data_IF_168707663293
#
_entry.id   IF_168707663293
#
_cell.length_a   1.000
_cell.length_b   1.000
_cell.length_c   1.000
_cell.angle_alpha   90.00
_cell.angle_beta   90.00
_cell.angle_gamma   90.00
#
_symmetry.space_group_name_H-M   'P 1'
#
loop_
_entity.id
_entity.type
_entity.pdbx_description
1 polymer ?
#
# COMPACT_ATOMS: atom_id res chain seq x y z
N UNK A 1 25.79 -80.50 -50.55
CA UNK A 1 26.12 -81.88 -50.01
C UNK A 1 26.57 -81.32 -48.59
N UNK A 2 25.87 -81.58 -47.53
CA UNK A 2 26.30 -81.52 -45.84
C UNK A 2 26.09 -80.03 -45.33
N UNK A 3 24.86 -79.28 -44.95
CA UNK A 3 24.68 -78.47 -43.99
C UNK A 3 25.23 -78.94 -42.26
N UNK A 4 25.19 -78.89 -41.10
CA UNK A 4 24.88 -77.42 -40.67
C UNK A 4 25.61 -76.89 -39.23
N UNK A 5 25.56 -75.60 -38.90
CA UNK A 5 25.80 -74.88 -37.65
C UNK A 5 24.95 -73.83 -37.28
N UNK A 6 24.39 -74.05 -35.80
CA UNK A 6 24.32 -72.61 -35.37
C UNK A 6 22.51 -72.24 -35.25
N UNK A 7 22.45 -72.19 -33.65
CA UNK A 7 22.07 -71.29 -33.09
C UNK A 7 20.94 -71.24 -31.76
N UNK A 8 21.01 -70.61 -30.93
CA UNK A 8 20.78 -70.14 -29.39
C UNK A 8 18.97 -70.13 -29.10
N UNK A 9 18.78 -70.42 -27.41
CA UNK A 9 17.83 -69.29 -26.26
C UNK A 9 16.94 -69.78 -26.05
N UNK A 10 16.88 -70.10 -24.57
CA UNK A 10 16.52 -69.37 -23.56
C UNK A 10 14.91 -69.18 -23.14
N UNK A 11 14.74 -69.56 -22.07
CA UNK A 11 13.41 -69.26 -20.77
C UNK A 11 13.23 -69.51 -19.60
N UNK A 12 13.79 -68.74 -19.34
CA UNK A 12 13.37 -69.11 -17.10
C UNK A 12 12.48 -68.26 -16.93
N UNK A 13 11.68 -68.90 -15.34
CA UNK A 13 11.13 -68.52 -14.36
C UNK A 13 9.51 -67.88 -15.02
N UNK A 14 8.37 -68.76 -13.78
CA UNK A 14 7.63 -68.69 -13.65
C UNK A 14 7.18 -68.93 -11.94
N UNK A 15 7.46 -67.04 -11.61
CA UNK A 15 6.63 -67.08 -10.44
C UNK A 15 7.28 -65.76 -9.76
N UNK A 16 6.44 -64.98 -9.88
CA UNK A 16 6.36 -63.59 -9.46
C UNK A 16 5.50 -62.96 -10.41
N UNK A 17 4.41 -62.94 -10.45
CA UNK A 17 3.50 -62.12 -11.13
C UNK A 17 2.10 -62.04 -10.89
N UNK A 18 1.89 -61.46 -9.10
CA UNK A 18 0.24 -61.27 -8.54
C UNK A 18 1.05 -59.87 -7.38
N UNK A 19 1.31 -58.97 -7.95
CA UNK A 19 1.40 -57.76 -7.36
C UNK A 19 2.08 -56.51 -8.43
N UNK A 20 1.06 -56.30 -9.19
CA UNK A 20 1.55 -55.12 -10.50
C UNK A 20 0.22 -54.94 -11.41
N UNK A 21 -1.08 -54.45 -10.45
CA UNK A 21 -2.15 -54.40 -11.55
C UNK A 21 -2.89 -53.37 -10.79
N UNK A 22 -2.86 -52.81 -9.72
CA UNK A 22 -3.66 -51.84 -9.04
C UNK A 22 -2.73 -50.49 -8.37
N UNK A 23 -2.03 -49.86 -9.09
CA UNK A 23 -2.15 -48.16 -8.99
C UNK A 23 -1.91 -47.55 -9.66
N UNK A 24 -3.01 -47.50 -10.34
CA UNK A 24 -3.19 -45.97 -11.54
C UNK A 24 -4.39 -45.50 -10.79
N UNK A 25 -4.33 -45.18 -9.52
CA UNK A 25 -5.42 -44.26 -9.22
C UNK A 25 -5.15 -43.45 -9.29
N UNK A 26 -5.83 -42.55 -10.45
CA UNK A 26 -5.98 -40.99 -10.24
C UNK A 26 -5.33 -39.95 -9.68
N UNK A 27 -3.81 -39.79 -9.91
CA UNK A 27 -3.49 -38.48 -9.54
C UNK A 27 -4.33 -37.39 -10.30
N UNK A 28 -5.45 -36.88 -10.51
CA UNK A 28 -6.01 -35.87 -10.91
C UNK A 28 -5.60 -34.81 -10.16
N UNK A 29 -4.85 -33.81 -11.32
CA UNK A 29 -3.51 -32.78 -10.82
C UNK A 29 -5.29 -32.06 -10.33
N UNK A 30 -5.62 -31.46 -9.05
CA UNK A 30 -6.31 -30.31 -8.85
C UNK A 30 -5.16 -29.63 -8.71
N UNK A 31 -4.94 -28.59 -10.15
CA UNK A 31 -4.12 -27.53 -10.26
C UNK A 31 -5.42 -26.34 -9.23
N UNK A 32 -5.53 -26.63 -8.19
CA UNK A 32 -6.11 -25.28 -7.88
C UNK A 32 -5.21 -24.29 -7.78
N UNK A 33 -5.45 -23.81 -9.08
CA UNK A 33 -5.31 -22.35 -9.63
C UNK A 33 -6.06 -21.25 -8.56
N UNK A 34 -5.46 -20.64 -7.43
CA UNK A 34 -6.54 -20.06 -6.64
C UNK A 34 -6.42 -18.66 -7.56
N UNK A 35 -7.11 -18.70 -8.14
CA UNK A 35 -7.78 -17.38 -8.81
C UNK A 35 -7.82 -16.41 -7.90
N UNK A 36 -6.85 -15.09 -8.30
CA UNK A 36 -6.61 -14.17 -7.41
C UNK A 36 -8.02 -13.62 -7.59
N UNK A 37 -8.25 -13.01 -6.23
CA UNK A 37 -9.76 -12.15 -6.41
C UNK A 37 -9.64 -10.89 -7.10
N UNK A 38 -11.22 -10.44 -7.70
CA UNK A 38 -10.81 -9.43 -8.42
C UNK A 38 -12.07 -8.79 -7.91
N UNK A 39 -12.29 -7.29 -8.52
CA UNK A 39 -12.87 -6.59 -8.21
C UNK A 39 -12.73 -5.32 -9.11
N UNK A 40 -14.45 -4.69 -9.55
CA UNK A 40 -14.12 -4.12 -10.96
C UNK A 40 -14.33 -2.92 -10.08
N UNK A 41 -13.51 -1.88 -10.49
CA UNK A 41 -14.32 -0.04 -10.16
C UNK A 41 -15.03 0.65 -11.38
N UNK A 42 -15.69 0.69 -11.23
CA UNK A 42 -16.60 1.70 -12.27
C UNK A 42 -16.49 3.07 -12.03
N UNK A 43 -16.36 3.40 -13.42
CA UNK A 43 -16.61 4.71 -13.73
C UNK A 43 -17.55 6.00 -12.95
N UNK A 44 -17.73 6.66 -12.32
CA UNK A 44 -18.44 7.58 -11.63
C UNK A 44 -18.21 9.32 -12.48
N UNK A 45 -19.82 9.71 -12.92
CA UNK A 45 -18.97 11.00 -13.20
C UNK A 45 -20.17 11.92 -12.22
N UNK A 46 -20.67 11.30 -11.15
CA UNK A 46 -21.50 12.03 -9.74
C UNK A 46 -20.69 12.26 -8.75
N UNK A 47 -20.96 13.03 -8.32
CA UNK A 47 -20.08 13.76 -7.15
C UNK A 47 -20.34 12.88 -6.20
N UNK A 48 -19.37 12.39 -5.10
CA UNK A 48 -19.55 12.08 -3.91
C UNK A 48 -19.38 12.67 -2.22
N UNK A 49 -20.37 12.76 -1.94
CA UNK A 49 -20.42 13.41 -0.97
C UNK A 49 -19.40 12.93 0.80
N UNK A 50 -18.11 13.24 0.65
CA UNK A 50 -17.67 12.72 1.49
C UNK A 50 -17.97 12.54 2.98
N UNK A 51 -19.21 12.21 3.78
CA UNK A 51 -19.44 12.28 5.02
C UNK A 51 -19.08 10.76 6.05
N UNK A 52 -19.07 9.97 5.42
CA UNK A 52 -18.80 8.64 6.26
C UNK A 52 -19.99 7.58 5.95
N UNK A 53 -20.71 8.26 5.54
CA UNK A 53 -22.24 7.31 5.84
C UNK A 53 -22.52 6.80 4.15
N UNK A 54 -22.01 6.77 3.46
CA UNK A 54 -22.11 5.59 2.08
C UNK A 54 -23.36 5.28 1.67
N UNK A 55 -24.48 6.44 1.90
CA UNK A 55 -25.74 6.36 1.62
C UNK A 55 -26.08 6.89 -0.01
N UNK A 56 -25.52 7.32 -0.98
CA UNK A 56 -25.37 7.64 -2.03
C UNK A 56 -25.70 6.13 -2.86
N UNK A 57 -26.76 6.96 -3.73
CA UNK A 57 -27.53 5.01 -4.45
C UNK A 57 -26.08 4.85 -5.72
N UNK A 58 -25.08 5.55 -6.05
CA UNK A 58 -23.67 5.09 -6.58
C UNK A 58 -23.15 3.98 -5.94
N UNK A 59 -23.25 4.15 -4.94
CA UNK A 59 -22.29 3.24 -3.81
C UNK A 59 -22.93 1.71 -4.11
N UNK A 60 -24.60 1.89 -4.49
CA UNK A 60 -24.79 0.45 -4.59
C UNK A 60 -24.55 -0.21 -5.78
N UNK A 61 -24.54 0.74 -6.66
CA UNK A 61 -23.73 0.28 -8.17
C UNK A 61 -22.73 -0.49 -8.11
N UNK A 62 -21.40 -0.33 -6.80
CA UNK A 62 -20.34 -0.89 -6.96
C UNK A 62 -20.62 -2.03 -6.85
N UNK A 63 -19.37 -2.76 -7.24
CA UNK A 63 -19.00 -4.27 -6.57
C UNK A 63 -18.40 -4.19 -5.38
N UNK A 64 -18.94 -5.15 -4.79
CA UNK A 64 -18.35 -5.58 -3.40
C UNK A 64 -17.39 -6.62 -3.09
N UNK A 65 -15.86 -6.38 -2.86
CA UNK A 65 -14.94 -6.98 -1.98
C UNK A 65 -15.17 -7.41 -0.53
N UNK A 66 -16.06 -8.62 -0.63
CA UNK A 66 -16.50 -9.30 0.21
C UNK A 66 -15.44 -10.31 1.11
N UNK A 67 -16.02 -11.33 2.15
CA UNK A 67 -15.71 -12.23 2.44
C UNK A 67 -14.15 -12.52 2.60
N UNK A 68 -14.01 -11.94 3.44
CA UNK A 68 -12.55 -11.43 3.55
C UNK A 68 -11.92 -13.47 4.88
N UNK A 69 -11.07 -13.18 4.69
CA UNK A 69 -10.18 -14.51 5.19
C UNK A 69 -9.33 -13.81 6.53
N UNK A 70 -9.59 -14.60 7.77
CA UNK A 70 -8.54 -14.26 8.40
C UNK A 70 -7.26 -14.98 8.10
N UNK A 71 -6.59 -13.76 8.61
CA UNK A 71 -4.90 -14.16 8.79
C UNK A 71 -4.35 -14.45 10.35
N UNK A 72 -4.93 -13.57 10.96
CA UNK A 72 -4.44 -13.80 12.59
C UNK A 72 -6.10 -14.44 13.33
N UNK A 73 -5.78 -15.08 14.11
CA UNK A 73 -5.10 -16.38 14.41
C UNK A 73 -5.06 -17.71 13.89
N UNK A 74 -5.92 -17.51 12.57
CA UNK A 74 -5.70 -18.67 11.33
C UNK A 74 -5.64 -18.47 9.97
N UNK A 75 -5.04 -18.62 9.04
CA UNK A 75 -5.71 -18.51 7.71
C UNK A 75 -6.00 -19.40 6.84
N UNK A 76 -7.16 -20.19 7.93
CA UNK A 76 -7.32 -21.09 7.08
C UNK A 76 -9.05 -21.18 7.05
N UNK A 77 -9.53 -19.71 7.89
CA UNK A 77 -11.24 -19.74 7.99
C UNK A 77 -11.46 -18.33 7.16
N UNK A 78 -12.66 -18.24 7.38
CA UNK A 78 -13.38 -16.47 6.89
C UNK A 78 -12.93 -15.84 8.32
N UNK A 79 -13.16 -14.88 7.88
CA UNK A 79 -13.14 -13.45 8.66
C UNK A 79 -14.46 -13.91 9.54
N UNK A 80 -14.21 -13.62 11.03
CA UNK A 80 -15.75 -13.62 11.85
C UNK A 80 -16.46 -12.48 11.73
N UNK A 81 -15.85 -11.56 11.82
CA UNK A 81 -16.72 -9.90 11.48
C UNK A 81 -16.58 -9.25 10.06
N UNK A 82 -17.77 -9.18 9.60
CA UNK A 82 -17.48 -9.17 8.42
C UNK A 82 -17.31 -7.66 7.71
N UNK A 83 -16.80 -7.59 6.68
CA UNK A 83 -15.56 -5.93 6.13
C UNK A 83 -16.06 -6.16 4.27
N UNK A 84 -16.48 -5.07 4.19
CA UNK A 84 -17.08 -5.13 2.88
C UNK A 84 -16.30 -3.71 2.25
N UNK A 85 -15.44 -3.86 0.74
CA UNK A 85 -15.03 -2.34 0.30
C UNK A 85 -15.71 -2.23 -1.03
N UNK A 86 -16.00 -1.30 -1.55
CA UNK A 86 -16.25 -1.17 -2.88
C UNK A 86 -15.53 0.17 -2.80
N UNK A 87 -15.44 0.22 -4.69
CA UNK A 87 -14.22 0.90 -4.84
C UNK A 87 -15.14 1.70 -6.64
N UNK A 88 -14.94 2.81 -6.94
CA UNK A 88 -15.81 3.57 -7.68
C UNK A 88 -14.40 4.61 -7.78
N UNK A 89 -14.27 5.43 -9.13
CA UNK A 89 -13.34 5.95 -9.66
C UNK A 89 -14.10 6.98 -10.46
N UNK A 90 -13.62 8.52 -10.33
CA UNK A 90 -13.76 9.53 -11.86
C UNK A 90 -12.82 10.02 -12.63
N UNK A 91 -13.20 10.98 -12.77
CA UNK A 91 -11.27 11.31 -13.97
C UNK A 91 -10.57 11.77 -12.90
N UNK A 92 -10.51 12.05 -11.17
CA UNK A 92 -9.95 13.09 -10.66
C UNK A 92 -9.34 11.96 -9.50
N UNK A 93 -10.33 11.23 -8.72
CA UNK A 93 -9.87 10.52 -7.54
C UNK A 93 -10.33 8.95 -7.81
N UNK A 94 -9.80 8.51 -7.02
CA UNK A 94 -10.11 7.54 -6.83
C UNK A 94 -11.29 7.03 -5.37
N UNK A 95 -12.22 6.50 -5.49
CA UNK A 95 -13.25 6.40 -4.26
C UNK A 95 -13.17 4.84 -3.53
N UNK A 96 -13.39 4.77 -2.00
CA UNK A 96 -13.18 3.72 -1.45
C UNK A 96 -14.14 3.83 -0.36
N UNK A 97 -15.33 2.84 -0.40
CA UNK A 97 -16.44 2.69 0.23
C UNK A 97 -16.36 1.36 1.75
N UNK A 98 -16.23 1.87 2.83
CA UNK A 98 -15.84 0.57 3.46
C UNK A 98 -16.98 0.26 4.32
N UNK A 99 -17.78 -0.64 4.52
CA UNK A 99 -18.40 -1.40 5.97
C UNK A 99 -17.69 -2.20 6.72
N UNK A 100 -17.82 -2.30 8.03
CA UNK A 100 -16.60 -2.99 9.04
C UNK A 100 -17.24 -3.82 9.94
N UNK A 101 -18.09 -4.91 10.16
CA UNK A 101 -19.02 -4.87 11.35
C UNK A 101 -17.73 -4.89 12.74
N UNK A 102 -18.42 -4.35 13.94
CA UNK A 102 -17.83 -4.16 15.35
C UNK A 102 -17.61 -5.41 16.07
N UNK A 103 -16.59 -6.00 16.21
CA UNK A 103 -16.41 -6.78 17.63
C UNK A 103 -17.14 -6.52 18.84
N UNK A 104 -17.52 -7.16 19.52
CA UNK A 104 -17.56 -6.56 21.36
C UNK A 104 -16.89 -6.25 21.82
N UNK A 105 -16.98 -4.88 22.65
CA UNK A 105 -16.32 -4.53 23.34
C UNK A 105 -16.12 -2.86 22.70
N UNK A 106 -15.14 -2.22 22.79
CA UNK A 106 -15.67 -0.33 22.04
C UNK A 106 -13.91 -0.90 21.47
N UNK A 107 -14.08 0.42 20.43
CA UNK A 107 -12.81 0.52 19.62
C UNK A 107 -11.83 0.98 20.51
N UNK A 108 -10.35 0.21 19.56
CA UNK A 108 -9.14 0.43 20.48
C UNK A 108 -8.38 1.65 19.31
N UNK A 109 -8.52 2.65 19.91
CA UNK A 109 -7.77 3.65 19.01
C UNK A 109 -6.99 4.95 19.89
N UNK A 110 -5.52 4.68 20.24
CA UNK A 110 -4.49 5.24 21.00
C UNK A 110 -4.34 6.73 20.68
N UNK A 111 -4.68 7.26 19.42
CA UNK A 111 -4.34 8.47 18.96
C UNK A 111 -5.25 9.29 18.02
N UNK A 112 -5.64 10.61 18.32
CA UNK A 112 -6.19 10.94 17.07
C UNK A 112 -5.62 12.03 16.19
N UNK A 113 -4.00 11.92 16.42
CA UNK A 113 -3.32 12.56 15.39
C UNK A 113 -3.03 11.35 14.37
N UNK A 114 -2.81 12.03 12.46
CA UNK A 114 -2.64 11.36 12.04
C UNK A 114 -1.16 10.49 11.88
N UNK A 115 -0.90 9.49 11.12
CA UNK A 115 0.36 8.81 10.98
C UNK A 115 -0.06 7.69 12.20
N UNK A 116 -1.11 7.21 12.54
CA UNK A 116 -1.26 6.46 13.93
C UNK A 116 -0.14 5.17 13.48
N UNK A 117 0.28 3.99 14.72
CA UNK A 117 0.43 3.02 14.10
C UNK A 117 -0.46 1.73 14.05
N UNK A 118 -0.38 1.06 12.84
CA UNK A 118 -1.91 0.17 13.08
C UNK A 118 -1.82 -0.79 13.53
N UNK A 119 -0.42 -0.95 14.44
CA UNK A 119 -0.55 -2.81 14.82
C UNK A 119 -1.37 -2.51 16.20
N UNK A 120 -1.17 -1.36 16.69
CA UNK A 120 -2.24 -1.00 18.13
C UNK A 120 -3.25 -0.51 17.97
N UNK A 121 -4.13 -0.59 16.78
CA UNK A 121 -5.08 0.78 16.34
C UNK A 121 -5.97 -0.38 15.76
N UNK A 122 -7.45 -0.27 15.71
CA UNK A 122 -8.69 -0.78 15.18
C UNK A 122 -8.44 0.59 14.18
N UNK A 123 -8.34 -0.70 12.54
CA UNK A 123 -7.86 0.02 11.43
C UNK A 123 -8.40 -0.88 10.13
N UNK A 124 -8.58 -0.33 9.28
CA UNK A 124 -8.62 -0.63 7.62
C UNK A 124 -7.33 0.19 6.71
N UNK A 125 -7.01 -0.80 6.36
CA UNK A 125 -5.33 -0.21 5.45
C UNK A 125 -5.70 -1.27 3.64
N UNK A 126 -5.74 0.01 3.25
CA UNK A 126 -5.88 -0.73 1.60
C UNK A 126 -4.39 -0.61 0.84
N UNK A 127 -3.93 -1.35 0.29
CA UNK A 127 -2.83 -1.46 0.00
C UNK A 127 -2.70 -1.36 -2.19
N UNK A 128 -1.92 -0.40 -2.77
CA UNK A 128 -2.47 -0.57 -4.12
C UNK A 128 -1.22 -0.65 -4.62
N UNK A 129 -0.60 -1.70 -5.08
CA UNK A 129 0.89 -1.80 -5.91
C UNK A 129 -0.26 -1.25 -7.58
N UNK A 130 0.59 0.34 -7.77
CA UNK A 130 0.08 0.53 -9.16
C UNK A 130 0.86 0.24 -10.36
N UNK A 131 1.90 -0.76 -10.62
CA UNK A 131 2.77 -0.90 -11.01
C UNK A 131 2.26 -2.51 -11.72
N UNK A 132 1.65 -3.29 -10.40
CA UNK A 132 1.57 -4.48 -11.08
C UNK A 132 2.68 -5.26 -10.56
N UNK A 133 4.14 -5.25 -10.37
CA UNK A 133 5.42 -5.34 -10.25
C UNK A 133 6.14 -6.10 -9.16
N UNK A 134 4.96 -5.85 -7.71
CA UNK A 134 5.12 -7.02 -6.56
C UNK A 134 5.89 -6.85 -5.71
N UNK A 135 6.33 -5.25 -6.14
CA UNK A 135 8.06 -4.93 -5.33
C UNK A 135 7.27 -3.54 -4.41
N UNK A 136 6.81 -2.70 -4.73
CA UNK A 136 6.04 -1.81 -4.19
C UNK A 136 4.65 -1.52 -4.27
N UNK A 137 3.89 -0.86 -3.05
CA UNK A 137 2.59 -0.42 -3.19
C UNK A 137 2.57 0.94 -2.12
N UNK A 138 1.40 1.75 -2.34
CA UNK A 138 0.76 2.63 -1.79
C UNK A 138 -0.30 2.21 -0.53
N UNK A 139 -0.07 2.71 0.79
CA UNK A 139 -0.73 2.15 1.74
C UNK A 139 -1.65 3.12 1.74
N UNK A 140 -3.11 3.26 2.38
CA UNK A 140 -3.96 4.43 2.83
C UNK A 140 -4.25 3.49 4.07
N UNK A 141 -4.62 3.88 5.31
CA UNK A 141 -5.27 3.78 6.65
C UNK A 141 -6.12 4.86 7.49
N UNK A 142 -7.38 3.77 7.58
CA UNK A 142 -8.49 4.41 8.69
C UNK A 142 -8.87 3.96 9.67
N UNK A 143 -8.56 4.71 11.11
CA UNK A 143 -9.67 4.36 11.62
C UNK A 143 -11.23 4.69 12.17
N UNK A 144 -11.93 3.78 12.57
CA UNK A 144 -13.62 3.97 12.96
C UNK A 144 -13.19 5.62 13.16
N UNK A 145 -12.41 6.33 14.11
CA UNK A 145 -12.07 7.72 14.39
C UNK A 145 -11.86 8.43 13.17
N UNK A 146 -11.68 8.15 11.68
CA UNK A 146 -11.33 8.74 11.10
C UNK A 146 -10.43 9.26 10.95
N UNK A 147 -9.44 8.63 11.47
CA UNK A 147 -7.61 9.10 11.74
C UNK A 147 -6.97 8.77 10.62
N UNK A 148 -6.36 9.00 10.21
CA UNK A 148 -5.65 8.87 8.90
C UNK A 148 -4.24 8.37 9.01
N UNK A 149 -3.66 7.65 8.17
CA UNK A 149 -2.05 7.39 7.83
C UNK A 149 -2.00 6.72 6.53
N UNK A 150 -1.02 6.90 6.24
CA UNK A 150 -0.51 6.53 4.50
C UNK A 150 1.57 6.46 4.34
N UNK A 151 1.53 6.10 3.60
CA UNK A 151 2.85 5.97 2.76
C UNK A 151 2.71 4.84 1.64
N UNK A 152 4.29 4.54 1.85
CA UNK A 152 4.96 3.59 0.76
C UNK A 152 5.15 2.43 1.63
N UNK A 153 5.27 1.29 0.67
CA UNK A 153 5.65 -0.39 0.94
C UNK A 153 6.62 -0.42 0.22
N UNK A 154 7.36 -1.19 0.56
CA UNK A 154 8.85 -1.60 -0.76
C UNK A 154 9.28 -2.58 0.06
N UNK A 155 10.57 -2.98 -0.75
CA UNK A 155 10.69 -4.94 -0.58
C UNK A 155 9.65 -5.90 -0.36
N UNK A 156 8.80 -5.40 -1.67
CA UNK A 156 7.81 -6.95 -1.54
C UNK A 156 6.93 -7.09 -0.23
N UNK A 157 6.74 -5.90 0.64
CA UNK A 157 6.10 -5.77 1.78
C UNK A 157 6.82 -5.36 3.56
N UNK A 158 7.85 -5.48 3.23
CA UNK A 158 8.81 -5.98 4.32
C UNK A 158 9.06 -4.59 5.06
N UNK A 159 8.89 -3.64 3.81
CA UNK A 159 9.64 -1.93 4.54
C UNK A 159 8.80 -1.30 4.13
N UNK A 160 8.46 0.06 5.55
CA UNK A 160 7.39 0.65 5.36
C UNK A 160 7.44 2.43 5.33
N UNK A 161 7.43 2.93 4.73
CA UNK A 161 7.96 4.27 4.43
C UNK A 161 6.47 5.11 4.96
N UNK A 162 6.54 5.81 6.50
CA UNK A 162 5.25 6.71 6.65
C UNK A 162 5.59 8.20 6.64
N UNK A 163 6.54 8.33 6.43
CA UNK A 163 7.41 9.77 5.96
C UNK A 163 6.68 10.57 4.99
N UNK A 164 5.90 9.39 3.49
CA UNK A 164 5.70 9.89 2.59
C UNK A 164 4.12 10.35 3.17
N UNK A 165 3.97 11.88 3.06
CA UNK A 165 2.84 12.14 3.01
C UNK A 165 2.17 13.11 1.81
N UNK A 166 0.58 12.52 1.93
CA UNK A 166 -0.24 13.45 0.49
C UNK A 166 -1.09 13.20 1.07
N UNK A 167 -1.32 14.59 0.59
CA UNK A 167 -3.57 14.92 0.42
C UNK A 167 -4.47 13.83 -0.09
N UNK A 168 -5.39 13.24 0.94
CA UNK A 168 -6.27 12.60 0.51
C UNK A 168 -7.38 12.78 1.76
N UNK A 169 -8.17 12.60 1.82
CA UNK A 169 -9.11 12.92 2.68
C UNK A 169 -10.06 11.32 3.13
N UNK A 170 -10.52 11.23 3.84
CA UNK A 170 -11.79 10.14 4.42
C UNK A 170 -12.57 10.35 5.83
N UNK A 171 -13.94 10.29 5.65
CA UNK A 171 -14.91 10.93 7.14
C UNK A 171 -15.47 9.28 7.39
N UNK A 172 -15.41 8.82 8.34
CA UNK A 172 -16.07 8.12 9.31
C UNK A 172 -16.95 7.93 10.09
N UNK A 173 -17.83 7.40 9.97
CA UNK A 173 -19.23 6.87 10.89
C UNK A 173 -19.34 6.08 11.68
N UNK A 174 -19.66 5.81 13.13
CA UNK A 174 -19.83 4.90 13.82
C UNK A 174 -21.05 4.29 14.19
N UNK A 175 -21.76 3.35 14.18
CA UNK A 175 -22.44 2.98 15.34
C UNK A 175 -22.26 2.03 16.21
N UNK A 176 -23.30 1.21 16.51
CA UNK A 176 -23.61 0.65 17.67
C UNK A 176 -22.82 -1.01 17.30
N UNK A 177 -22.80 -1.20 15.85
CA UNK A 177 -22.37 -2.99 15.70
C UNK A 177 -21.69 -3.12 14.49
N UNK A 178 -21.45 -1.69 13.88
CA UNK A 178 -20.28 -1.26 12.99
C UNK A 178 -19.84 0.05 12.71
N UNK A 179 -18.51 0.00 11.26
CA UNK A 179 -18.60 1.49 11.07
C UNK A 179 -18.52 1.49 9.58
N UNK A 180 -18.79 2.27 9.39
CA UNK A 180 -18.48 2.95 7.97
C UNK A 180 -17.79 4.03 7.53
N UNK A 181 -16.88 3.75 6.49
CA UNK A 181 -15.77 4.74 5.74
C UNK A 181 -15.80 5.41 4.51
N UNK A 182 -15.53 6.30 4.15
CA UNK A 182 -15.66 6.96 3.12
C UNK A 182 -14.72 7.24 2.51
N UNK A 183 -13.78 7.00 1.66
CA UNK A 183 -12.11 7.86 1.08
C UNK A 183 -12.04 8.24 -0.21
N UNK A 184 -11.37 9.47 -0.29
CA UNK A 184 -11.06 9.97 -1.63
C UNK A 184 -10.00 10.15 -1.93
N UNK A 185 -9.15 9.58 -2.59
CA UNK A 185 -7.69 9.65 -2.88
C UNK A 185 -7.34 10.20 -4.65
N UNK A 186 -7.34 11.32 -4.99
CA UNK A 186 -6.67 11.75 -5.94
C UNK A 186 -5.81 10.99 -6.79
N UNK A 187 -6.25 10.86 -8.19
CA UNK A 187 -5.04 10.81 -8.80
C UNK A 187 -4.07 10.91 -8.90
N UNK A 188 -3.65 12.51 -8.48
CA UNK A 188 -2.67 13.27 -9.05
C UNK A 188 -1.59 12.94 -7.59
N UNK A 189 -1.82 12.17 -6.64
CA UNK A 189 -1.56 11.74 -5.28
C UNK A 189 -0.92 10.13 -5.71
N UNK A 190 -1.17 9.87 -6.70
CA UNK A 190 -0.46 8.37 -7.13
C UNK A 190 0.12 8.07 -8.96
N UNK A 191 1.46 7.64 -8.42
CA UNK A 191 1.83 7.09 -9.83
C UNK A 191 1.94 5.72 -10.66
N UNK A 192 1.36 6.20 -11.70
CA UNK A 192 0.76 4.72 -12.47
C UNK A 192 0.99 4.59 -14.06
N UNK A 193 1.17 3.64 -14.26
CA UNK A 193 1.15 3.88 -15.80
C UNK A 193 -0.07 3.90 -16.72
N UNK A 194 0.47 5.26 -17.99
CA UNK A 194 -0.86 5.62 -18.70
C UNK A 194 -1.50 4.43 -19.30
N UNK A 195 -2.60 4.42 -19.73
CA UNK A 195 -3.71 3.25 -20.38
C UNK A 195 -3.64 1.99 -19.48
N UNK A 196 -3.45 1.74 -18.25
CA UNK A 196 -3.12 0.90 -16.86
C UNK A 196 -4.90 0.36 -17.05
N UNK A 197 -5.08 -0.46 -16.96
CA UNK A 197 -6.51 -1.16 -16.33
C UNK A 197 -7.00 -2.10 -15.42
N UNK A 198 -5.52 -1.96 -15.14
CA UNK A 198 -5.81 -3.30 -13.53
C UNK A 198 -4.59 -2.27 -12.14
N UNK A 199 -4.73 -2.64 -10.91
CA UNK A 199 -4.03 -2.33 -10.39
C UNK A 199 -3.63 -3.89 -9.66
N UNK A 200 -2.83 -3.68 -8.40
CA UNK A 200 -3.06 -5.20 -7.13
C UNK A 200 -3.44 -4.57 -6.18
N UNK A 201 -4.54 -5.01 -5.23
CA UNK A 201 -5.38 -4.45 -4.65
C UNK A 201 -5.30 -5.20 -3.83
N UNK A 202 -5.14 -4.81 -1.93
CA UNK A 202 -5.52 -5.48 -1.12
C UNK A 202 -5.73 -5.01 -0.03
N UNK A 203 -7.26 -5.21 0.35
CA UNK A 203 -7.64 -4.26 1.77
C UNK A 203 -7.41 -5.43 3.00
N UNK A 204 -6.97 -4.84 4.21
CA UNK A 204 -6.89 -5.65 5.39
C UNK A 204 -7.10 -5.05 6.64
N UNK A 205 -7.87 -5.56 7.75
CA UNK A 205 -7.88 -4.89 8.46
C UNK A 205 -7.53 -5.48 10.45
N UNK A 206 -7.15 -5.04 11.12
CA UNK A 206 -6.62 -4.79 12.29
C UNK A 206 -7.80 -4.49 12.84
N UNK A 207 -8.70 -5.73 14.02
CA UNK A 207 -9.60 -5.69 14.85
C UNK A 207 -8.61 -6.08 16.30
N UNK A 208 -8.15 -4.96 16.75
CA UNK A 208 -7.71 -4.59 18.11
C UNK A 208 -8.88 -5.45 19.24
N UNK A 209 -9.93 -4.94 19.08
CA UNK A 209 -11.24 -5.76 19.81
C UNK A 209 -11.35 -6.65 19.71
N UNK A 210 -11.21 -8.11 18.99
CA UNK A 210 -11.19 -9.42 19.03
C UNK A 210 -10.14 -10.05 19.30
N UNK A 211 -8.60 -9.57 18.49
CA UNK A 211 -7.26 -9.86 18.83
C UNK A 211 -7.25 -10.48 17.25
N UNK A 212 -8.04 -10.36 16.45
CA UNK A 212 -8.02 -10.44 14.74
C UNK A 212 -7.58 -9.46 13.80
N UNK A 213 -6.70 -10.43 12.84
CA UNK A 213 -6.36 -9.66 11.22
C UNK A 213 -7.10 -9.97 10.23
N UNK A 214 -7.43 -9.52 9.46
CA UNK A 214 -8.21 -9.90 8.03
C UNK A 214 -7.81 -9.11 6.94
N UNK A 215 -8.09 -10.48 5.37
CA UNK A 215 -7.62 -9.65 4.90
C UNK A 215 -8.29 -9.97 3.67
N UNK A 216 -8.53 -9.70 2.62
CA UNK A 216 -9.57 -9.60 1.54
C UNK A 216 -9.19 -10.82 1.08
N UNK A 217 -7.72 -11.17 0.29
CA UNK A 217 -7.21 -12.51 -0.15
C UNK A 217 -6.91 -13.06 1.03
N UNK A 218 -6.45 -14.39 0.91
CA UNK A 218 -5.72 -15.43 1.60
C UNK A 218 -4.36 -15.01 1.75
N UNK A 219 -3.63 -14.67 2.66
CA UNK A 219 -2.54 -14.67 2.72
C UNK A 219 -1.91 -15.31 4.16
N UNK A 220 -0.92 -16.37 3.51
CA UNK A 220 -0.27 -17.15 4.45
C UNK A 220 0.89 -16.90 5.80
N UNK A 221 -0.15 -17.81 6.98
CA UNK A 221 0.60 -17.15 8.04
C UNK A 221 2.13 -16.94 8.50
N UNK A 222 2.68 -17.62 7.63
CA UNK A 222 4.23 -17.42 7.34
C UNK A 222 4.88 -16.28 6.35
N UNK A 223 4.07 -15.62 6.44
CA UNK A 223 4.51 -14.07 5.54
C UNK A 223 4.02 -12.97 6.21
N UNK A 224 4.17 -11.51 6.30
CA UNK A 224 3.82 -10.65 6.31
C UNK A 224 2.43 -10.20 6.04
N UNK A 225 1.84 -9.83 7.03
CA UNK A 225 0.60 -9.03 6.51
C UNK A 225 0.36 -8.12 5.36
N UNK A 226 1.40 -7.19 5.54
CA UNK A 226 1.98 -6.94 4.22
C UNK A 226 2.34 -7.02 3.23
N UNK A 227 2.76 -8.43 2.82
CA UNK A 227 3.44 -8.71 1.61
C UNK A 227 2.48 -8.71 0.68
N UNK A 228 3.42 -8.31 -0.47
CA UNK A 228 3.19 -7.92 -1.43
C UNK A 228 2.71 -9.22 -2.84
N UNK A 229 3.04 -10.41 -2.20
CA UNK A 229 2.74 -11.65 -3.21
C UNK A 229 1.82 -11.89 -3.44
N UNK A 230 1.17 -11.85 -2.44
CA UNK A 230 -0.99 -12.49 -2.14
C UNK A 230 -1.77 -11.18 -2.01
N UNK A 231 -1.85 -10.55 -3.39
CA UNK A 231 -2.91 -9.78 -4.52
C UNK A 231 -4.27 -10.36 -4.89
N UNK A 232 -5.07 -9.29 -5.07
CA UNK A 232 -6.32 -9.35 -5.54
C UNK A 232 -5.85 -8.25 -7.02
N UNK A 233 -6.85 -8.16 -7.60
CA UNK A 233 -7.01 -7.64 -8.81
C UNK A 233 -7.52 -5.96 -8.74
N UNK A 234 -7.30 -4.93 -8.91
CA UNK A 234 -8.56 -3.91 -9.00
C UNK A 234 -8.52 -3.67 -10.52
N UNK A 235 -9.45 -4.23 -10.93
CA UNK A 235 -9.94 -3.33 -12.67
C UNK A 235 -10.90 -2.54 -12.44
N UNK A 236 -9.76 -1.48 -13.91
CA UNK A 236 -11.15 -0.40 -14.02
C UNK A 236 -11.53 -0.71 -15.22
N UNK A 237 -12.96 -0.25 -15.16
CA UNK A 237 -14.21 -0.08 -16.04
C UNK A 237 -13.48 0.44 -17.73
N UNK A 238 -12.85 1.64 -17.65
CA UNK A 238 -11.94 2.13 -18.22
C UNK A 238 -10.62 2.37 -18.47
N UNK A 239 -9.59 2.36 -19.09
CA UNK A 239 -8.19 2.70 -18.88
C UNK A 239 -7.99 3.84 -18.15
N UNK A 240 -7.38 4.18 -17.32
CA UNK A 240 -6.67 5.48 -16.64
C UNK A 240 -6.24 6.07 -17.74
N UNK A 241 -5.94 7.66 -17.67
CA UNK A 241 -5.18 8.26 -18.38
C UNK A 241 -3.69 8.13 -17.83
N UNK A 242 -3.05 9.58 -17.81
CA UNK A 242 -1.81 9.77 -17.77
C UNK A 242 -1.83 10.12 -15.89
N UNK A 243 -1.38 9.46 -15.20
CA UNK A 243 -0.63 10.24 -13.71
C UNK A 243 -0.27 11.42 -13.47
N UNK A 244 -1.08 12.82 -12.97
CA UNK A 244 -0.64 13.95 -13.39
C UNK A 244 0.08 14.50 -12.35
N UNK A 245 0.78 14.14 -11.83
CA UNK A 245 1.51 14.62 -10.45
C UNK A 245 1.82 16.17 -10.49
N UNK A 246 1.42 16.94 -9.29
CA UNK A 246 1.33 18.19 -9.54
C UNK A 246 2.83 18.94 -9.47
N UNK A 247 3.01 20.11 -10.26
CA UNK A 247 4.27 21.10 -10.12
C UNK A 247 3.98 21.54 -8.71
N UNK A 248 4.71 21.88 -7.95
CA UNK A 248 4.66 22.51 -7.05
C UNK A 248 5.82 23.51 -7.28
N UNK A 249 5.74 25.20 -7.10
CA UNK A 249 6.67 25.92 -6.80
C UNK A 249 6.12 26.52 -5.27
N UNK A 250 7.36 26.99 -4.76
CA UNK A 250 7.37 27.46 -3.80
C UNK A 250 8.55 28.73 -3.76
N UNK A 251 8.00 29.90 -3.56
CA UNK A 251 9.03 30.35 -3.67
C UNK A 251 9.12 31.19 -2.40
N UNK A 252 10.19 31.88 -2.00
CA UNK A 252 10.13 32.18 -0.82
C UNK A 252 11.10 34.07 -0.61
N UNK A 253 11.28 34.51 0.46
CA UNK A 253 11.77 35.69 0.64
C UNK A 253 12.25 35.79 2.25
N UNK A 254 13.18 35.97 2.57
CA UNK A 254 13.95 36.28 3.48
C UNK A 254 14.62 37.83 3.57
N UNK A 255 14.75 38.11 4.75
CA UNK A 255 14.50 39.55 5.19
C UNK A 255 15.79 39.27 6.70
N UNK A 256 17.31 39.73 6.32
CA UNK A 256 18.42 39.54 7.87
C UNK A 256 18.31 41.15 7.92
N UNK A 257 18.51 41.39 8.95
CA UNK A 257 18.69 42.62 9.09
C UNK A 257 19.58 42.54 11.12
N UNK A 258 21.10 43.29 10.34
CA UNK A 258 22.28 42.51 11.33
C UNK A 258 22.32 44.50 11.86
N UNK A 259 22.45 44.72 13.00
CA UNK A 259 22.68 45.53 13.73
C UNK A 259 24.20 45.89 14.62
N UNK A 260 25.03 46.21 14.47
CA UNK A 260 26.34 46.45 15.21
C UNK A 260 26.41 48.04 15.81
N UNK A 261 26.04 47.02 17.08
CA UNK A 261 26.09 48.04 18.56
C UNK A 261 27.31 48.82 19.02
N UNK A 262 28.51 48.34 18.08
CA UNK A 262 30.01 48.97 18.33
C UNK A 262 30.44 50.23 16.99
N UNK A 263 29.71 49.96 16.09
CA UNK A 263 29.76 51.04 15.12
C UNK A 263 28.44 51.77 14.60
N UNK A 264 27.66 51.58 15.72
CA UNK A 264 26.34 52.14 15.60
C UNK A 264 25.81 51.74 13.81
N UNK A 265 26.28 50.82 12.93
CA UNK A 265 25.78 50.68 11.65
C UNK A 265 24.44 49.48 11.88
N UNK A 266 23.48 49.23 10.60
CA UNK A 266 23.10 48.14 10.56
C UNK A 266 22.73 48.17 8.71
N UNK A 267 22.90 46.69 9.09
CA UNK A 267 22.45 46.15 7.75
C UNK A 267 21.28 45.25 7.65
N UNK A 268 20.62 45.51 6.27
CA UNK A 268 19.58 44.83 6.03
C UNK A 268 20.04 44.44 4.81
N UNK A 269 19.72 42.83 4.43
CA UNK A 269 19.97 42.05 3.39
C UNK A 269 18.29 41.70 2.82
N UNK A 270 17.97 41.77 1.75
CA UNK A 270 17.00 41.13 1.48
C UNK A 270 17.74 39.90 0.91
N UNK A 271 16.84 38.41 0.61
CA UNK A 271 17.45 36.98 -0.51
C UNK A 271 16.18 37.00 -1.09
N UNK A 272 15.59 36.80 -2.29
CA UNK A 272 14.70 36.34 -2.83
C UNK A 272 14.74 34.74 -3.26
N UNK A 273 14.09 33.37 -3.39
CA UNK A 273 14.36 32.45 -4.17
C UNK A 273 13.15 31.25 -4.36
N UNK A 274 13.53 30.60 -4.52
CA UNK A 274 12.26 29.73 -4.77
C UNK A 274 12.62 28.06 -5.31
N UNK A 275 11.64 27.16 -5.05
CA UNK A 275 12.07 25.89 -5.32
C UNK A 275 10.64 25.27 -6.62
N UNK A 276 10.91 24.45 -7.34
CA UNK A 276 10.56 23.90 -8.41
C UNK A 276 10.70 22.58 -8.09
N UNK A 277 9.54 21.65 -8.08
CA UNK A 277 9.25 20.14 -8.15
C UNK A 277 8.09 19.62 -9.32
N UNK A 278 8.81 19.14 -10.49
CA UNK A 278 8.59 18.54 -11.61
C UNK A 278 8.27 17.48 -11.52
N UNK A 279 7.23 16.56 -11.89
CA UNK A 279 7.09 15.00 -12.18
C UNK A 279 7.46 15.14 -13.85
N UNK A 280 8.28 14.01 -14.42
CA UNK A 280 8.91 13.80 -15.78
C UNK A 280 8.14 12.66 -15.91
N UNK A 281 7.12 12.08 -16.30
CA UNK A 281 6.50 10.83 -16.50
C UNK A 281 5.99 10.29 -15.53
N UNK A 282 6.15 8.97 -15.27
CA UNK A 282 6.39 7.94 -14.13
C UNK A 282 7.56 7.81 -13.04
N UNK A 283 8.71 7.65 -13.62
CA UNK A 283 9.89 7.84 -13.48
C UNK A 283 11.21 8.35 -12.51
N UNK A 284 10.84 10.07 -12.95
CA UNK A 284 11.67 11.09 -12.95
C UNK A 284 11.05 12.29 -12.17
N UNK A 285 11.65 12.34 -10.89
CA UNK A 285 11.21 14.07 -10.24
C UNK A 285 12.56 15.01 -11.27
N UNK A 286 12.04 16.13 -11.28
CA UNK A 286 13.01 17.46 -11.70
C UNK A 286 13.04 18.28 -10.28
N UNK A 287 13.80 18.91 -9.49
CA UNK A 287 13.54 19.41 -8.44
C UNK A 287 14.91 20.77 -8.86
N UNK A 288 14.23 21.94 -8.82
CA UNK A 288 15.20 23.39 -9.33
C UNK A 288 15.12 24.08 -8.24
N UNK A 289 16.20 24.40 -7.74
CA UNK A 289 16.24 25.72 -6.58
C UNK A 289 16.96 27.17 -7.22
N UNK A 290 16.13 27.90 -7.28
CA UNK A 290 16.62 28.97 -7.46
C UNK A 290 17.22 30.31 -6.21
N UNK A 291 18.32 30.89 -6.41
CA UNK A 291 19.29 31.31 -5.02
C UNK A 291 19.07 30.95 -4.03
N UNK A 292 19.94 29.30 -3.48
CA UNK A 292 19.35 28.58 -2.81
C UNK A 292 19.68 29.55 -1.60
N UNK A 293 19.16 29.04 -0.41
CA UNK A 293 19.12 30.28 0.67
C UNK A 293 19.91 29.04 1.77
N UNK A 294 21.16 28.92 2.15
CA UNK A 294 22.21 28.13 2.84
C UNK A 294 22.16 28.57 4.11
N UNK A 295 21.09 30.19 4.83
CA UNK A 295 21.27 30.43 5.85
C UNK A 295 20.13 29.73 6.96
N UNK A 296 19.44 28.77 6.50
CA UNK A 296 18.95 28.01 7.16
C UNK A 296 19.06 26.22 6.70
N UNK A 297 19.72 25.91 6.88
CA UNK A 297 20.66 24.92 7.38
C UNK A 297 20.10 24.70 8.88
N UNK A 298 19.36 23.63 9.15
CA UNK A 298 19.30 23.58 10.62
C UNK A 298 20.62 23.35 11.04
N UNK A 299 21.17 24.28 11.79
CA UNK A 299 22.67 24.04 12.55
C UNK A 299 22.34 22.86 13.22
N UNK A 300 23.12 21.60 13.17
CA UNK A 300 23.58 20.12 13.54
C UNK A 300 22.48 20.73 14.71
N UNK A 301 21.32 20.15 15.47
CA UNK A 301 21.34 19.71 16.69
C UNK A 301 22.83 19.35 17.56
N UNK A 302 22.89 20.06 18.36
CA UNK A 302 24.72 19.60 19.02
C UNK A 302 24.00 18.40 19.81
N UNK A 303 24.05 17.50 19.53
CA UNK A 303 23.50 16.36 20.56
C UNK A 303 24.75 15.70 21.10
N UNK A 304 25.26 15.96 22.04
CA UNK A 304 26.25 15.27 23.00
C UNK A 304 25.74 13.84 23.12
N UNK A 305 26.50 13.30 21.99
CA UNK A 305 26.00 11.30 21.83
C UNK A 305 27.24 11.10 22.79
N UNK A 306 26.87 10.57 24.01
CA UNK A 306 27.77 9.47 25.00
C UNK A 306 28.05 8.40 24.92
N UNK A 307 26.96 7.48 23.69
CA UNK A 307 26.97 6.50 23.57
C UNK A 307 28.30 5.88 22.20
N UNK A 308 28.44 4.58 22.27
CA UNK A 308 29.07 4.13 20.87
C UNK A 308 28.67 4.08 19.86
N UNK A 309 27.11 4.18 19.72
CA UNK A 309 26.89 4.37 18.51
C UNK A 309 26.02 5.34 17.50
N UNK A 310 26.26 5.39 16.30
CA UNK A 310 26.07 6.11 15.67
C UNK A 310 24.20 6.67 15.67
N UNK A 311 24.36 8.14 16.02
CA UNK A 311 22.62 8.57 16.15
C UNK A 311 22.59 8.51 14.29
N UNK A 312 21.35 7.98 14.34
CA UNK A 312 20.53 8.12 13.23
C UNK A 312 19.41 9.15 13.27
N UNK A 313 19.50 10.25 12.31
CA UNK A 313 18.42 11.34 12.77
C UNK A 313 17.54 11.32 11.36
N UNK A 314 16.16 11.12 11.75
CA UNK A 314 15.30 11.17 10.83
C UNK A 314 15.37 12.12 9.50
N UNK A 315 15.52 11.78 8.60
CA UNK A 315 15.56 12.87 7.47
C UNK A 315 14.46 13.25 7.16
N UNK A 316 14.30 14.78 6.79
CA UNK A 316 12.92 15.78 7.22
C UNK A 316 12.25 16.23 6.06
N UNK A 317 13.72 16.38 5.09
CA UNK A 317 13.65 17.13 3.75
C UNK A 317 12.39 16.42 2.93
N UNK A 318 12.10 16.53 2.26
CA UNK A 318 10.74 16.22 1.12
C UNK A 318 11.17 15.76 -0.06
N UNK A 319 12.60 16.09 -0.22
CA UNK A 319 13.64 15.81 -1.35
C UNK A 319 14.17 14.43 -1.13
N UNK A 320 14.45 13.75 -0.13
CA UNK A 320 15.28 12.87 -0.04
C UNK A 320 14.10 11.96 0.85
N UNK A 321 13.27 11.86 1.20
CA UNK A 321 11.64 11.27 1.48
C UNK A 321 11.31 10.34 0.34
N UNK A 322 11.11 11.08 -0.95
CA UNK A 322 10.09 10.69 -1.68
C UNK A 322 11.14 10.04 -2.89
N UNK A 323 12.40 9.49 -2.60
CA UNK A 323 12.97 8.51 -3.05
C UNK A 323 14.30 7.74 -2.15
N UNK A 324 13.42 7.61 -0.75
CA UNK A 324 14.61 7.06 0.59
C UNK A 324 14.61 6.19 0.08
N UNK A 325 13.71 5.10 -0.55
CA UNK A 325 14.05 3.45 -1.20
C UNK A 325 14.89 3.57 -2.08
N UNK A 326 15.40 4.21 -2.75
CA UNK A 326 16.79 3.96 -3.89
C UNK A 326 17.98 4.20 -2.71
N UNK A 327 18.05 4.99 -1.36
CA UNK A 327 19.36 5.59 -0.96
C UNK A 327 19.29 4.45 0.57
N UNK A 328 18.52 4.39 1.18
CA UNK A 328 18.55 3.51 2.57
C UNK A 328 19.44 2.28 2.49
N UNK A 329 19.87 1.62 1.88
CA UNK A 329 20.65 0.51 1.84
C UNK A 329 21.75 1.09 0.76
N UNK A 330 22.37 1.83 0.82
CA UNK A 330 23.93 2.52 0.40
C UNK A 330 24.20 2.87 1.26
N UNK A 331 24.84 2.50 2.76
CA UNK A 331 25.77 2.58 3.46
C UNK A 331 25.53 1.27 4.70
#
# INVERSE_FOLDING_TARGET
>A
MTENRIIYRWKYSRFRMIFSGLLITVCGLSFGQSTSKQITAKLITDNIVLDGLMDETIWQTAEVAGNFQQFFPSDQVEAQYTTEVRVLYSETHLYVGIYAEKAPGDYVVSTLKRDFGALTNDNISLLFDTFSDGTTAYFFGVTPYGVLREGLVSEGGAAFNNTWDIKWQAEASRYDDHFVIEVAIPFTSLKFPEGTSTWRFRPYRWNNQSNQQDSWVKVPQQQLLSSLADMGELIFEKPLGESRMPIALIPYINILADKNYGSDESDTQFKTGGDAKISIGNGMNLDLTLNPDFSNVEVDDIFTNLTRFEVRLPEKRQFFIDNSDLFENFG
#
